data_IF_969450563962
#
_entry.id   IF_969450563962
#
_cell.length_a   1.000
_cell.length_b   1.000
_cell.length_c   1.000
_cell.angle_alpha   90.00
_cell.angle_beta   90.00
_cell.angle_gamma   90.00
#
_symmetry.space_group_name_H-M   'P 1'
#
loop_
_entity.id
_entity.type
_entity.pdbx_description
1 polymer ?
#
# COMPACT_ATOMS: atom_id res chain seq x y z
N UNK A 1 24.04 7.82 17.69
CA UNK A 1 23.20 8.68 16.65
C UNK A 1 23.57 8.79 14.96
N UNK A 2 22.48 7.87 13.88
CA UNK A 2 23.13 7.52 12.68
C UNK A 2 22.98 8.99 11.85
N UNK A 3 23.33 9.38 11.02
CA UNK A 3 23.08 10.42 10.09
C UNK A 3 22.24 10.83 9.53
N UNK A 4 21.05 9.80 9.58
CA UNK A 4 19.67 9.82 8.83
C UNK A 4 18.71 10.05 10.13
N UNK A 5 19.10 10.35 11.54
CA UNK A 5 18.19 10.79 12.52
C UNK A 5 18.85 11.94 12.70
N UNK A 6 19.79 12.86 12.55
CA UNK A 6 20.17 14.13 12.62
C UNK A 6 19.56 14.76 11.34
N UNK A 7 19.87 14.55 10.06
CA UNK A 7 18.83 15.14 9.45
C UNK A 7 17.33 15.30 9.37
N UNK A 8 16.50 14.07 9.95
CA UNK A 8 15.51 14.39 10.69
C UNK A 8 14.81 15.60 11.38
N UNK A 9 16.26 15.66 12.40
CA UNK A 9 15.89 16.41 13.32
C UNK A 9 16.04 17.83 12.89
N UNK A 10 16.72 18.04 11.96
CA UNK A 10 17.51 19.41 11.16
C UNK A 10 16.18 19.75 10.54
N UNK A 11 15.20 18.96 9.52
CA UNK A 11 14.69 19.47 9.19
C UNK A 11 13.08 19.61 9.55
N UNK A 12 13.20 18.85 10.94
CA UNK A 12 12.00 19.66 12.40
C UNK A 12 12.09 20.66 12.89
N UNK A 13 13.30 20.86 13.24
CA UNK A 13 14.20 22.56 13.31
C UNK A 13 13.63 23.66 12.58
N UNK A 14 14.02 23.36 11.03
CA UNK A 14 13.52 24.67 9.96
C UNK A 14 12.30 24.78 9.98
N UNK A 15 11.15 23.57 10.20
CA UNK A 15 9.66 23.71 10.27
C UNK A 15 8.97 24.35 11.63
N UNK A 16 9.95 24.55 12.49
CA UNK A 16 9.32 24.79 13.68
C UNK A 16 8.49 23.52 14.80
N UNK A 17 8.46 22.47 14.59
CA UNK A 17 7.97 21.26 14.76
C UNK A 17 8.28 20.79 16.45
N UNK A 18 10.12 21.00 16.23
CA UNK A 18 10.54 20.96 17.41
C UNK A 18 10.25 21.32 18.99
N UNK A 19 10.60 20.83 20.24
CA UNK A 19 10.41 21.05 21.77
C UNK A 19 11.32 22.02 21.70
N UNK A 20 11.25 22.71 22.65
CA UNK A 20 12.34 23.75 23.04
C UNK A 20 13.68 23.39 23.75
N UNK A 21 13.44 22.15 23.97
CA UNK A 21 14.89 21.45 24.58
C UNK A 21 15.25 20.81 23.37
N UNK A 22 14.80 20.17 22.27
CA UNK A 22 15.03 19.49 21.20
C UNK A 22 15.81 20.68 20.22
N UNK A 23 15.32 21.76 20.56
CA UNK A 23 15.22 22.83 19.94
C UNK A 23 17.30 23.35 19.92
N UNK A 24 17.27 23.50 21.31
CA UNK A 24 18.47 23.70 22.06
C UNK A 24 19.98 22.69 21.48
N UNK A 25 19.17 21.34 21.46
CA UNK A 25 20.14 20.07 21.08
C UNK A 25 20.50 20.05 19.90
N UNK A 26 19.43 20.53 18.61
CA UNK A 26 19.63 21.14 17.11
C UNK A 26 20.92 22.08 16.94
N UNK A 27 19.90 23.44 17.73
CA UNK A 27 21.24 24.60 17.81
C UNK A 27 22.52 24.07 18.09
N UNK A 28 22.42 23.50 19.46
CA UNK A 28 24.25 23.05 19.90
C UNK A 28 24.89 22.59 18.85
N UNK A 29 24.43 21.08 17.95
CA UNK A 29 24.70 20.19 17.31
C UNK A 29 25.11 20.64 15.77
N UNK A 30 24.39 21.82 15.65
CA UNK A 30 24.90 22.55 14.12
C UNK A 30 25.97 23.45 14.74
N UNK A 31 25.95 24.10 15.87
CA UNK A 31 26.88 25.22 16.12
C UNK A 31 28.70 24.43 15.85
N UNK A 32 28.77 23.09 16.25
CA UNK A 32 29.79 22.10 16.86
C UNK A 32 30.25 21.95 14.98
N UNK A 33 29.10 21.63 14.29
CA UNK A 33 29.69 20.65 13.12
C UNK A 33 29.78 21.50 11.51
N UNK A 34 30.71 22.35 11.07
CA UNK A 34 30.77 22.87 9.86
C UNK A 34 29.48 22.23 8.78
N UNK A 35 29.82 20.95 8.81
CA UNK A 35 29.28 19.81 7.53
C UNK A 35 27.72 20.51 7.74
N UNK A 36 27.15 20.50 8.91
CA UNK A 36 25.73 20.48 9.44
C UNK A 36 25.22 21.81 9.08
N UNK A 37 25.90 22.92 9.26
CA UNK A 37 25.72 24.03 8.94
C UNK A 37 25.59 24.49 7.77
N UNK A 38 26.05 23.80 6.59
CA UNK A 38 26.11 24.23 5.00
C UNK A 38 24.88 23.14 5.05
N UNK A 39 24.19 21.90 5.50
CA UNK A 39 23.05 21.20 5.42
C UNK A 39 21.91 21.93 5.99
N UNK A 40 21.99 22.67 7.01
CA UNK A 40 21.11 23.44 7.40
C UNK A 40 20.93 24.43 6.18
N UNK A 41 21.72 25.51 5.34
CA UNK A 41 21.88 26.08 4.59
C UNK A 41 21.11 25.86 3.48
N UNK A 42 21.56 24.38 2.83
CA UNK A 42 20.66 23.76 1.56
C UNK A 42 19.11 24.07 2.10
N UNK A 43 19.17 23.39 3.39
CA UNK A 43 17.23 22.91 3.67
C UNK A 43 17.10 24.35 3.48
N UNK A 44 17.22 25.55 4.04
CA UNK A 44 16.45 26.63 3.94
C UNK A 44 16.53 27.02 2.93
N UNK A 45 17.52 27.27 1.95
CA UNK A 45 16.95 27.88 0.49
C UNK A 45 15.84 26.80 -0.11
N UNK A 46 15.82 25.84 0.00
CA UNK A 46 14.79 24.84 -0.58
C UNK A 46 13.45 25.44 -0.04
N UNK A 47 13.60 25.17 1.20
CA UNK A 47 12.03 26.16 1.82
C UNK A 47 11.59 27.46 1.33
N UNK A 48 12.73 28.43 0.61
CA UNK A 48 12.40 29.55 0.46
C UNK A 48 12.18 29.26 -0.82
N UNK A 49 12.60 28.67 -1.49
CA UNK A 49 12.37 28.60 -2.64
C UNK A 49 10.97 28.03 -3.04
N UNK A 50 10.58 26.83 -2.49
CA UNK A 50 9.23 26.53 -2.29
C UNK A 50 8.10 27.57 -1.49
N UNK A 51 8.45 28.48 -0.59
CA UNK A 51 7.85 29.59 -0.07
C UNK A 51 7.68 31.05 -1.16
N UNK A 52 8.31 30.96 -2.34
CA UNK A 52 8.41 32.01 -3.36
C UNK A 52 7.65 31.08 -5.02
N UNK A 53 7.93 29.96 -4.18
CA UNK A 53 6.84 29.50 -5.64
C UNK A 53 5.49 29.87 -5.93
N UNK A 54 4.72 30.30 -6.60
CA UNK A 54 3.42 30.79 -6.56
C UNK A 54 2.28 29.39 -7.02
N UNK A 55 2.12 28.60 -5.76
CA UNK A 55 1.10 27.31 -6.08
C UNK A 55 0.23 28.02 -6.53
N UNK A 56 -0.80 27.72 -7.67
CA UNK A 56 -1.79 27.95 -8.24
C UNK A 56 -2.67 27.14 -7.55
N UNK A 57 -3.84 28.29 -6.87
CA UNK A 57 -4.27 28.09 -5.91
C UNK A 57 -5.81 26.75 -6.26
N UNK A 58 -6.04 25.69 -5.54
CA UNK A 58 -6.97 24.56 -6.31
C UNK A 58 -8.72 25.21 -5.98
N UNK A 59 -9.13 25.08 -7.02
CA UNK A 59 -10.65 25.69 -7.10
C UNK A 59 -11.24 25.17 -5.70
N UNK A 60 -11.82 26.54 -5.08
CA UNK A 60 -12.66 26.85 -3.90
C UNK A 60 -13.89 25.45 -3.79
N UNK A 61 -14.12 25.01 -4.48
CA UNK A 61 -15.36 23.45 -4.28
C UNK A 61 -14.14 22.87 -3.98
N UNK A 62 -13.23 22.39 -4.48
CA UNK A 62 -12.07 21.23 -3.88
C UNK A 62 -11.57 21.43 -2.38
N UNK A 63 -11.46 22.62 -2.31
CA UNK A 63 -10.96 23.09 -0.76
C UNK A 63 -12.23 22.68 0.53
N UNK A 64 -13.12 23.17 -0.23
CA UNK A 64 -14.97 22.95 0.54
C UNK A 64 -15.31 21.37 0.51
N UNK A 65 -15.17 20.63 -0.52
CA UNK A 65 -14.96 19.28 -0.38
C UNK A 65 -13.95 18.14 0.86
N UNK A 66 -12.51 18.95 1.03
CA UNK A 66 -11.56 18.89 2.00
C UNK A 66 -11.81 19.38 2.78
N UNK A 67 -12.28 20.34 3.25
CA UNK A 67 -12.83 20.98 4.75
C UNK A 67 -14.17 20.16 5.34
N UNK A 68 -14.62 19.48 4.21
CA UNK A 68 -16.21 18.87 4.93
C UNK A 68 -15.62 17.26 5.17
N UNK A 69 -15.12 16.99 4.42
CA UNK A 69 -14.27 15.37 5.24
C UNK A 69 -13.43 15.56 6.13
N UNK A 70 -12.61 16.82 6.79
CA UNK A 70 -11.91 17.25 7.72
C UNK A 70 -12.82 17.15 9.13
N UNK A 71 -13.69 17.43 8.57
CA UNK A 71 -14.53 18.11 9.58
C UNK A 71 -15.35 16.88 10.56
N UNK A 72 -16.10 15.97 9.09
CA UNK A 72 -16.44 14.31 9.72
C UNK A 72 -15.34 13.39 10.29
N UNK A 73 -13.94 13.84 9.80
CA UNK A 73 -13.22 12.86 10.38
C UNK A 73 -12.70 13.27 12.18
N UNK A 74 -12.96 14.36 12.10
CA UNK A 74 -12.21 14.49 13.96
C UNK A 74 -13.63 14.63 14.40
N UNK A 75 -14.86 14.84 13.68
CA UNK A 75 -15.77 14.23 15.32
C UNK A 75 -15.92 12.77 15.57
N UNK A 76 -15.23 12.14 14.65
CA UNK A 76 -15.14 10.32 14.99
C UNK A 76 -14.39 10.02 16.21
N UNK A 77 -13.42 10.88 16.11
CA UNK A 77 -11.89 10.75 16.76
C UNK A 77 -12.58 11.51 18.21
N UNK A 78 -13.76 12.29 18.63
CA UNK A 78 -13.77 12.89 19.62
C UNK A 78 -14.48 12.25 21.04
N UNK A 79 -15.70 10.60 20.06
CA UNK A 79 -16.56 9.78 21.19
C UNK A 79 -15.88 9.07 22.02
N UNK A 80 -14.29 8.55 22.07
CA UNK A 80 -13.81 7.72 22.71
C UNK A 80 -12.81 8.48 23.90
N UNK A 81 -13.11 8.29 25.13
CA UNK A 81 -12.96 7.94 26.36
C UNK A 81 -13.10 8.98 27.95
N UNK A 82 -14.71 8.53 28.41
CA UNK A 82 -14.38 8.65 30.48
C UNK A 82 -14.45 7.81 30.79
N UNK A 83 -13.48 7.47 31.36
CA UNK A 83 -13.04 6.06 32.29
C UNK A 83 -13.33 6.30 33.43
N UNK A 84 -14.45 5.43 34.62
CA UNK A 84 -14.41 5.27 35.72
C UNK A 84 -13.73 4.88 36.64
N UNK A 85 -13.06 5.24 37.68
CA UNK A 85 -12.65 3.93 38.49
C UNK A 85 -13.40 2.88 39.30
N UNK A 86 -13.28 1.58 39.35
CA UNK A 86 -13.73 0.61 39.89
C UNK A 86 -12.90 -0.69 40.83
N UNK A 87 -13.24 -0.70 41.71
CA UNK A 87 -13.14 -1.66 42.75
C UNK A 87 -12.10 -3.12 42.73
N UNK A 88 -11.19 -3.38 42.50
CA UNK A 88 -10.34 -4.90 42.17
C UNK A 88 -10.16 -6.18 42.78
N UNK A 89 -11.58 -5.53 43.76
CA UNK A 89 -11.88 -7.01 44.89
C UNK A 89 -12.98 -7.75 44.48
N UNK A 90 -13.45 -7.41 43.33
CA UNK A 90 -14.81 -8.45 42.95
C UNK A 90 -14.40 -9.47 41.50
N UNK A 91 -13.20 -9.25 41.36
CA UNK A 91 -12.66 -10.09 40.26
C UNK A 91 -11.93 -11.13 40.63
N UNK A 92 -11.33 -11.73 41.63
CA UNK A 92 -11.35 -12.95 42.49
C UNK A 92 -12.26 -13.63 41.85
N UNK A 93 -13.64 -13.89 42.09
CA UNK A 93 -14.84 -14.83 41.54
C UNK A 93 -14.71 -14.74 40.14
N UNK A 94 -14.70 -13.77 39.39
CA UNK A 94 -14.48 -13.82 37.83
C UNK A 94 -13.16 -14.63 36.94
N UNK A 95 -12.47 -14.54 37.48
CA UNK A 95 -10.86 -15.22 37.23
C UNK A 95 -11.29 -17.03 37.52
N UNK A 96 -12.00 -17.58 38.15
CA UNK A 96 -12.06 -19.02 37.86
C UNK A 96 -13.16 -19.14 36.96
N UNK A 97 -14.13 -18.40 36.97
CA UNK A 97 -14.94 -18.46 35.42
C UNK A 97 -14.03 -18.10 34.03
N UNK A 98 -13.08 -17.45 34.17
CA UNK A 98 -11.71 -16.85 32.85
C UNK A 98 -11.11 -18.61 32.70
N UNK A 99 -11.33 -18.91 33.82
CA UNK A 99 -10.02 -20.25 33.75
C UNK A 99 -10.56 -21.22 33.13
N UNK A 100 -11.73 -21.44 32.87
CA UNK A 100 -12.70 -22.65 32.33
C UNK A 100 -13.08 -22.06 30.82
N UNK A 101 -13.47 -20.57 30.80
CA UNK A 101 -14.01 -19.98 29.43
C UNK A 101 -12.36 -19.82 28.72
N UNK A 102 -11.05 -20.07 29.72
CA UNK A 102 -10.39 -19.54 29.05
C UNK A 102 -9.66 -21.07 27.66
N UNK A 103 -9.99 -22.35 28.43
CA UNK A 103 -9.54 -23.03 27.03
C UNK A 103 -10.79 -23.69 26.45
N UNK A 104 -12.10 -23.14 26.59
CA UNK A 104 -12.85 -23.12 25.58
C UNK A 104 -13.25 -21.80 25.02
N UNK A 105 -12.75 -20.61 25.28
CA UNK A 105 -13.21 -19.09 24.75
C UNK A 105 -11.79 -18.83 24.03
N UNK A 106 -10.30 -19.50 24.45
CA UNK A 106 -9.47 -19.69 23.16
C UNK A 106 -9.71 -20.06 21.92
N UNK A 107 -10.59 -21.33 21.83
CA UNK A 107 -10.99 -21.62 20.66
C UNK A 107 -12.07 -21.04 20.15
N UNK A 108 -12.98 -20.34 20.65
CA UNK A 108 -13.74 -19.28 20.43
C UNK A 108 -13.09 -17.88 20.00
N UNK A 109 -12.26 -17.47 20.65
CA UNK A 109 -11.56 -15.81 20.40
C UNK A 109 -10.64 -16.31 18.59
N UNK A 110 -9.90 -17.51 18.42
CA UNK A 110 -9.46 -17.28 17.31
C UNK A 110 -10.69 -17.73 16.31
N UNK A 111 -11.76 -17.99 16.56
CA UNK A 111 -12.86 -18.32 15.60
C UNK A 111 -13.83 -16.85 15.27
N UNK A 112 -13.85 -16.10 16.22
CA UNK A 112 -13.97 -14.56 15.83
C UNK A 112 -13.28 -13.34 15.36
N UNK A 113 -12.09 -13.67 15.40
CA UNK A 113 -10.66 -13.34 14.78
C UNK A 113 -10.99 -13.37 13.40
N UNK A 114 -11.02 -14.13 13.28
CA UNK A 114 -11.12 -15.26 11.28
C UNK A 114 -12.24 -14.08 10.72
N UNK A 115 -13.63 -14.01 11.69
CA UNK A 115 -14.65 -13.88 10.72
C UNK A 115 -14.38 -12.24 11.10
N UNK A 116 -14.05 -11.10 11.75
CA UNK A 116 -14.68 -9.72 11.67
C UNK A 116 -13.09 -9.41 10.46
N UNK A 117 -12.15 -10.04 10.21
CA UNK A 117 -10.93 -9.82 9.00
C UNK A 117 -11.90 -10.46 7.73
N UNK A 118 -12.19 -11.30 7.76
CA UNK A 118 -13.21 -11.95 6.12
C UNK A 118 -14.44 -10.79 5.90
N UNK A 119 -15.04 -10.34 6.91
CA UNK A 119 -15.81 -9.35 6.94
C UNK A 119 -15.68 -7.83 5.94
N UNK A 120 -14.55 -7.70 6.78
CA UNK A 120 -13.63 -6.14 6.05
C UNK A 120 -13.34 -5.99 5.18
N UNK A 121 -12.36 -7.55 4.78
CA UNK A 121 -11.50 -7.99 3.35
C UNK A 121 -12.92 -7.55 1.93
N UNK A 122 -14.22 -7.92 2.35
CA UNK A 122 -15.67 -8.34 1.46
C UNK A 122 -15.92 -6.83 1.39
N UNK A 123 -16.01 -5.95 2.68
CA UNK A 123 -16.32 -4.38 2.46
C UNK A 123 -15.02 -3.40 1.80
N UNK A 124 -13.79 -3.85 1.77
CA UNK A 124 -12.49 -3.54 0.88
C UNK A 124 -12.88 -3.90 -0.38
N UNK A 125 -13.27 -5.21 -1.10
CA UNK A 125 -13.77 -5.15 -2.56
C UNK A 125 -15.09 -4.70 -3.01
N UNK A 126 -15.71 -4.60 -1.97
CA UNK A 126 -17.04 -3.65 -2.28
C UNK A 126 -16.50 -2.09 -2.89
N UNK A 127 -15.36 -1.74 -1.88
CA UNK A 127 -15.16 -0.24 -2.28
C UNK A 127 -14.20 -0.25 -3.59
N UNK A 128 -13.44 -1.26 -4.00
CA UNK A 128 -12.58 -1.57 -5.56
C UNK A 128 -13.67 -0.80 -6.03
N UNK A 129 -14.68 -1.32 -6.51
CA UNK A 129 -16.07 -1.03 -7.29
C UNK A 129 -16.52 0.23 -7.28
N UNK A 130 -16.75 0.39 -5.40
CA UNK A 130 -17.27 1.93 -5.61
C UNK A 130 -16.49 3.60 -5.07
N UNK A 131 -14.94 2.53 -5.51
CA UNK A 131 -14.08 4.06 -5.54
C UNK A 131 -14.28 4.89 -6.98
N UNK A 132 -14.70 5.99 -7.07
CA UNK A 132 -14.85 7.13 -7.91
C UNK A 132 -13.59 7.33 -9.39
N UNK A 133 -12.27 7.45 -8.37
CA UNK A 133 -10.97 7.37 -8.60
C UNK A 133 -9.87 6.31 -8.60
N UNK A 134 -9.17 6.63 -9.80
CA UNK A 134 -8.44 5.54 -10.19
C UNK A 134 -6.67 5.70 -8.78
N UNK A 135 -7.27 7.09 -8.31
CA UNK A 135 -5.99 6.46 -7.04
C UNK A 135 -6.53 5.92 -5.69
N UNK A 136 -7.76 6.04 -5.86
CA UNK A 136 -8.22 5.49 -4.71
C UNK A 136 -8.37 3.76 -4.98
N UNK A 137 -8.71 3.48 -5.94
CA UNK A 137 -8.71 2.13 -6.46
C UNK A 137 -7.54 1.30 -5.88
N UNK A 138 -6.20 1.78 -6.43
CA UNK A 138 -5.01 1.79 -6.56
C UNK A 138 -4.87 1.89 -4.66
N UNK A 139 -5.00 2.70 -3.80
CA UNK A 139 -5.06 2.64 -2.87
C UNK A 139 -5.45 1.22 -2.10
N UNK A 140 -6.53 0.52 -2.58
CA UNK A 140 -6.85 -0.31 -1.99
C UNK A 140 -6.60 -1.55 -2.33
N UNK A 141 -5.95 -1.85 -3.45
CA UNK A 141 -5.35 -2.59 -4.16
C UNK A 141 -3.90 -3.18 -3.20
N UNK A 142 -3.17 -1.88 -2.67
CA UNK A 142 -1.95 -1.92 -2.37
C UNK A 142 -2.24 -2.13 -0.47
N UNK A 143 -3.81 -2.16 0.01
CA UNK A 143 -3.92 -2.07 1.40
C UNK A 143 -3.76 -3.80 1.33
N UNK A 144 -4.27 -5.14 0.34
CA UNK A 144 -4.26 -6.35 0.55
C UNK A 144 -2.72 -6.84 0.97
N UNK A 145 -2.93 -7.48 1.57
CA UNK A 145 -1.22 -8.05 2.29
C UNK A 145 -1.40 -9.57 0.93
N UNK A 146 -0.33 -9.63 0.87
CA UNK A 146 -0.15 -11.39 -0.02
C UNK A 146 -0.91 -12.79 0.64
N UNK A 147 -1.20 -12.85 1.83
CA UNK A 147 -1.69 -13.84 2.86
C UNK A 147 -3.41 -13.93 2.40
N UNK A 148 -3.68 -12.24 2.67
CA UNK A 148 -4.87 -11.83 1.64
C UNK A 148 -5.96 -12.18 0.61
N UNK A 149 -4.83 -11.92 -0.39
CA UNK A 149 -5.06 -11.95 -1.51
C UNK A 149 -4.82 -14.05 -2.07
N UNK A 150 -4.75 -14.38 -1.30
CA UNK A 150 -4.67 -16.22 -0.82
C UNK A 150 -6.35 -16.55 -0.80
N UNK A 151 -7.17 -16.28 -0.40
CA UNK A 151 -8.23 -16.06 0.03
C UNK A 151 -8.94 -15.89 -1.75
N UNK A 152 -9.71 -17.29 -2.41
CA UNK A 152 -10.13 -17.42 -3.50
C UNK A 152 -11.11 -16.24 -3.84
N UNK A 153 -11.86 -15.46 -2.98
CA UNK A 153 -12.86 -14.03 -3.32
C UNK A 153 -12.17 -13.00 -4.10
N UNK A 154 -11.14 -12.97 -2.70
CA UNK A 154 -9.86 -11.92 -2.72
C UNK A 154 -9.26 -11.78 -4.45
N UNK A 155 -8.72 -13.18 -4.35
CA UNK A 155 -8.04 -13.18 -5.95
C UNK A 155 -8.88 -13.20 -7.33
N UNK A 156 -10.05 -13.63 -6.70
CA UNK A 156 -10.90 -13.71 -7.84
C UNK A 156 -11.25 -11.98 -8.48
N UNK A 157 -11.08 -11.01 -7.23
CA UNK A 157 -11.66 -9.87 -7.11
C UNK A 157 -10.48 -9.09 -8.03
N UNK A 158 -9.04 -9.46 -7.74
CA UNK A 158 -7.95 -9.02 -8.14
C UNK A 158 -7.87 -9.43 -9.58
N UNK A 159 -7.78 -10.28 -10.28
CA UNK A 159 -8.24 -10.39 -11.76
C UNK A 159 -9.26 -9.67 -12.29
N UNK A 160 -10.88 -9.86 -11.81
CA UNK A 160 -11.44 -8.73 -12.18
C UNK A 160 -11.29 -7.39 -12.34
N UNK A 161 -10.40 -7.23 -11.68
CA UNK A 161 -9.75 -5.21 -11.98
C UNK A 161 -8.68 -5.59 -12.63
N UNK A 162 -8.25 -6.26 -12.73
CA UNK A 162 -6.86 -6.28 -13.88
C UNK A 162 -7.42 -6.61 -15.59
N UNK A 163 -8.57 -7.70 -15.40
CA UNK A 163 -9.35 -7.67 -16.52
C UNK A 163 -10.27 -6.48 -17.14
N UNK A 164 -10.76 -5.67 -16.11
CA UNK A 164 -11.47 -4.98 -16.33
C UNK A 164 -12.30 -3.45 -15.86
N UNK A 165 -10.61 -3.39 -15.15
CA UNK A 165 -10.46 -1.77 -14.76
C UNK A 165 -10.08 -0.55 -15.91
N UNK A 166 -11.11 0.07 -16.50
CA UNK A 166 -10.66 0.85 -17.57
C UNK A 166 -9.75 2.21 -17.45
N UNK A 167 -8.87 1.64 -15.89
CA UNK A 167 -7.45 2.27 -16.04
C UNK A 167 -6.32 1.49 -15.71
N UNK A 168 -5.68 1.76 -17.46
CA UNK A 168 -4.41 0.77 -17.66
C UNK A 168 -3.49 0.98 -15.89
N UNK A 169 -3.30 1.89 -15.20
CA UNK A 169 -2.34 1.98 -14.28
C UNK A 169 -2.89 1.17 -13.28
N UNK A 170 -4.69 1.12 -12.75
CA UNK A 170 -5.44 -0.24 -11.39
C UNK A 170 -5.11 -1.20 -12.07
N UNK A 171 -4.89 -1.69 -13.31
CA UNK A 171 -4.74 -2.91 -13.72
C UNK A 171 -3.53 -3.24 -13.25
N UNK A 172 -2.37 -2.40 -13.94
CA UNK A 172 -0.91 -2.63 -13.45
C UNK A 172 -0.69 -2.81 -12.13
N UNK A 173 -1.87 -2.16 -10.88
CA UNK A 173 -1.09 -1.93 -9.56
C UNK A 173 -2.29 -3.46 -9.16
N UNK A 174 -2.66 -4.30 -10.26
CA UNK A 174 -3.48 -5.56 -9.86
C UNK A 174 -2.33 -6.52 -10.37
N UNK A 175 -1.72 -6.10 -11.41
CA UNK A 175 -0.44 -7.01 -12.02
C UNK A 175 0.71 -7.48 -10.62
N UNK A 176 0.94 -6.15 -10.23
CA UNK A 176 2.07 -6.07 -9.38
C UNK A 176 1.54 -6.69 -7.77
N UNK A 177 0.54 -6.48 -7.31
CA UNK A 177 0.17 -7.09 -6.32
C UNK A 177 -0.11 -8.65 -6.72
N UNK A 178 -0.76 -9.32 -7.31
CA UNK A 178 -0.35 -10.85 -8.01
C UNK A 178 0.79 -11.12 -8.05
N UNK A 179 1.99 -10.27 -8.36
CA UNK A 179 3.17 -10.67 -8.70
C UNK A 179 4.01 -10.80 -6.99
N UNK A 180 3.29 -10.40 -6.05
CA UNK A 180 3.75 -10.77 -4.49
C UNK A 180 3.66 -12.21 -4.21
N UNK A 181 2.56 -12.89 -5.21
CA UNK A 181 1.42 -14.27 -4.52
C UNK A 181 2.78 -15.39 -4.40
N UNK A 182 2.88 -15.87 -3.71
CA UNK A 182 4.29 -17.24 -3.97
C UNK A 182 2.91 -17.73 -4.69
N UNK A 183 4.35 -18.72 -6.02
CA UNK A 183 3.62 -19.39 -6.71
C UNK A 183 2.77 -20.35 -7.26
N UNK A 184 1.64 -19.60 -7.23
CA UNK A 184 0.47 -20.04 -7.50
C UNK A 184 0.10 -20.48 -9.31
N UNK A 185 -0.16 -22.13 -9.43
CA UNK A 185 -0.40 -22.16 -10.89
C UNK A 185 -1.65 -21.54 -11.21
N UNK A 186 -3.02 -21.47 -10.39
CA UNK A 186 -4.04 -20.95 -10.58
C UNK A 186 -3.65 -19.56 -11.47
N UNK A 187 -2.61 -18.55 -11.03
CA UNK A 187 -2.62 -17.01 -11.37
C UNK A 187 -1.76 -16.79 -12.28
N UNK A 188 -0.58 -18.18 -12.30
CA UNK A 188 0.13 -18.09 -13.27
C UNK A 188 -0.99 -18.69 -14.46
N UNK A 189 -2.03 -19.54 -14.44
CA UNK A 189 -2.70 -19.72 -15.87
C UNK A 189 -3.70 -18.17 -16.34
N UNK A 190 -4.16 -17.51 -15.12
CA UNK A 190 -4.57 -16.80 -15.81
C UNK A 190 -3.51 -15.20 -16.09
N UNK A 191 -2.41 -15.38 -15.98
CA UNK A 191 -1.21 -14.25 -16.31
C UNK A 191 -1.34 -14.42 -17.71
N UNK A 192 -0.74 -16.02 -17.76
CA UNK A 192 -0.68 -16.06 -19.30
C UNK A 192 -1.99 -16.01 -20.21
N UNK A 193 -3.25 -16.27 -19.56
CA UNK A 193 -4.57 -15.74 -20.47
C UNK A 193 -4.54 -14.67 -20.66
N UNK A 194 -4.33 -13.91 -19.94
CA UNK A 194 -4.43 -12.60 -20.36
C UNK A 194 -2.86 -11.56 -21.03
N UNK A 195 -2.22 -12.19 -20.97
CA UNK A 195 -0.92 -12.06 -21.79
C UNK A 195 -1.39 -12.13 -23.22
N UNK A 196 -2.01 -13.20 -23.60
CA UNK A 196 -2.26 -13.20 -25.06
C UNK A 196 -3.38 -13.01 -25.11
N UNK A 197 -4.57 -12.50 -24.64
CA UNK A 197 -5.37 -11.70 -25.16
C UNK A 197 -5.98 -10.01 -24.90
N UNK A 198 -5.03 -9.70 -24.25
CA UNK A 198 -5.11 -8.45 -23.99
C UNK A 198 -4.20 -7.57 -24.76
N UNK A 199 -4.68 -6.21 -25.44
CA UNK A 199 -4.33 -5.53 -26.25
C UNK A 199 -3.16 -4.34 -25.65
N UNK A 200 -3.45 -4.24 -24.46
CA UNK A 200 -2.44 -2.99 -23.75
C UNK A 200 -0.96 -4.08 -23.90
N UNK A 201 -0.25 -2.94 -24.32
CA UNK A 201 1.24 -3.38 -24.64
C UNK A 201 1.99 -3.35 -23.01
N UNK A 202 2.00 -2.44 -22.07
CA UNK A 202 2.07 -2.25 -21.18
C UNK A 202 1.26 -3.18 -19.93
N UNK A 203 0.60 -3.83 -20.41
CA UNK A 203 -0.09 -4.95 -19.51
C UNK A 203 0.82 -6.10 -19.62
N UNK A 204 0.65 -5.95 -21.13
CA UNK A 204 1.36 -7.57 -21.51
C UNK A 204 2.96 -7.64 -21.10
N UNK A 205 3.47 -6.22 -20.86
CA UNK A 205 4.76 -6.63 -20.46
C UNK A 205 5.25 -6.72 -18.75
N UNK A 206 3.87 -6.09 -18.55
CA UNK A 206 4.12 -6.26 -16.52
C UNK A 206 3.72 -7.59 -16.60
N UNK A 207 3.16 -8.47 -17.07
CA UNK A 207 3.03 -9.96 -17.01
C UNK A 207 4.22 -10.62 -17.57
N UNK A 208 4.99 -10.30 -18.73
CA UNK A 208 6.11 -10.66 -18.83
C UNK A 208 6.82 -10.87 -18.11
N UNK A 209 6.91 -9.76 -16.99
CA UNK A 209 7.88 -9.58 -16.13
C UNK A 209 7.96 -10.23 -14.95
N UNK A 210 6.44 -10.41 -14.65
CA UNK A 210 6.29 -11.43 -13.15
C UNK A 210 6.57 -13.08 -13.82
N UNK A 211 6.40 -13.04 -14.99
CA UNK A 211 6.53 -14.82 -15.14
C UNK A 211 8.24 -15.02 -15.00
N UNK A 212 8.82 -13.77 -15.40
CA UNK A 212 10.45 -14.28 -15.30
C UNK A 212 10.83 -14.20 -13.95
N UNK A 213 9.92 -13.03 -13.24
CA UNK A 213 10.38 -12.62 -11.73
C UNK A 213 10.54 -14.59 -10.97
N UNK A 214 9.54 -14.79 -11.43
CA UNK A 214 8.77 -16.43 -10.90
C UNK A 214 9.92 -17.16 -11.09
N UNK A 215 10.58 -17.35 -12.48
CA UNK A 215 11.89 -17.96 -12.57
C UNK A 215 10.92 -19.63 -13.19
N UNK A 216 9.61 -19.76 -13.79
CA UNK A 216 9.41 -21.02 -13.71
C UNK A 216 9.65 -21.73 -15.14
N UNK A 217 10.10 -22.73 -15.50
CA UNK A 217 10.51 -23.08 -16.55
C UNK A 217 9.60 -23.28 -17.56
N UNK A 218 8.55 -23.31 -17.11
CA UNK A 218 7.05 -23.73 -18.07
C UNK A 218 6.77 -22.00 -18.77
N UNK A 219 7.25 -21.29 -18.13
CA UNK A 219 7.23 -19.62 -18.69
C UNK A 219 7.46 -19.31 -19.86
N UNK A 220 8.90 -20.38 -20.29
CA UNK A 220 9.82 -19.97 -21.27
C UNK A 220 9.39 -20.50 -22.18
N UNK A 221 8.37 -21.51 -22.34
CA UNK A 221 7.13 -22.51 -23.54
C UNK A 221 6.28 -20.96 -24.15
N UNK A 222 5.94 -20.70 -23.20
CA UNK A 222 4.98 -19.56 -23.14
C UNK A 222 5.19 -18.36 -24.18
N UNK A 223 6.26 -17.63 -23.56
CA UNK A 223 6.86 -16.85 -24.19
C UNK A 223 7.51 -17.59 -25.49
N UNK A 224 7.88 -18.01 -25.93
CA UNK A 224 8.48 -18.72 -27.37
C UNK A 224 7.27 -19.22 -28.19
N UNK A 225 6.18 -19.05 -27.53
CA UNK A 225 4.57 -19.62 -28.10
C UNK A 225 4.38 -18.02 -28.83
N UNK A 226 4.29 -16.73 -27.70
CA UNK A 226 3.92 -15.44 -28.11
C UNK A 226 4.90 -14.98 -29.07
N UNK A 227 5.93 -14.94 -28.83
CA UNK A 227 7.08 -14.60 -30.20
C UNK A 227 6.76 -14.76 -31.57
N UNK A 228 6.10 -16.03 -31.73
CA UNK A 228 5.19 -16.37 -32.93
C UNK A 228 3.97 -15.75 -33.67
N UNK A 229 3.69 -14.89 -32.77
CA UNK A 229 2.21 -14.02 -32.97
C UNK A 229 2.57 -12.75 -33.88
N UNK A 230 1.97 -12.94 -35.06
CA UNK A 230 2.74 -12.26 -36.19
C UNK A 230 2.05 -10.31 -35.89
N UNK A 231 1.28 -10.32 -35.23
CA UNK A 231 1.28 -8.90 -35.16
C UNK A 231 1.17 -8.05 -33.76
N UNK A 232 2.26 -9.16 -32.41
CA UNK A 232 2.42 -8.51 -31.60
C UNK A 232 3.31 -7.24 -31.48
N UNK A 233 3.16 -6.89 -30.57
CA UNK A 233 3.51 -5.26 -30.67
C UNK A 233 5.30 -5.27 -30.41
N UNK A 234 5.69 -4.49 -31.07
CA UNK A 234 7.55 -4.26 -31.07
C UNK A 234 8.35 -4.53 -29.75
N UNK A 235 7.43 -3.70 -28.52
CA UNK A 235 8.34 -3.29 -27.21
C UNK A 235 7.73 -4.53 -26.31
N UNK A 236 6.74 -5.01 -26.61
CA UNK A 236 6.37 -6.52 -26.25
C UNK A 236 7.33 -8.08 -26.72
N UNK A 237 7.33 -7.98 -28.12
CA UNK A 237 8.01 -8.98 -28.70
C UNK A 237 9.97 -8.72 -28.27
N UNK A 238 9.97 -7.45 -27.92
CA UNK A 238 11.43 -7.35 -27.22
C UNK A 238 11.11 -7.83 -25.65
N UNK A 239 10.55 -7.51 -25.03
CA UNK A 239 10.48 -7.76 -23.35
C UNK A 239 10.20 -9.38 -23.38
N UNK A 240 9.63 -9.96 -24.08
CA UNK A 240 9.22 -11.74 -24.35
C UNK A 240 10.73 -12.23 -24.94
N UNK A 241 11.36 -11.70 -25.92
CA UNK A 241 12.73 -12.09 -26.07
C UNK A 241 13.52 -12.18 -25.00
N UNK A 242 14.06 -10.90 -24.34
CA UNK A 242 14.50 -11.14 -23.12
C UNK A 242 14.35 -11.64 -22.15
N UNK A 243 13.03 -12.14 -21.89
CA UNK A 243 12.23 -12.79 -20.80
C UNK A 243 12.89 -14.45 -20.67
N UNK A 244 12.56 -14.59 -22.15
CA UNK A 244 13.24 -16.12 -22.81
C UNK A 244 14.51 -16.30 -22.31
N UNK A 245 15.59 -14.90 -22.29
CA UNK A 245 17.07 -15.01 -22.08
C UNK A 245 17.36 -15.28 -20.79
N UNK A 246 16.27 -15.25 -20.03
CA UNK A 246 16.34 -14.44 -18.65
C UNK A 246 15.79 -16.24 -17.85
N UNK A 247 15.05 -16.73 -18.50
CA UNK A 247 14.89 -18.29 -17.72
C UNK A 247 15.42 -19.36 -18.91
#
# INVERSE_FOLDING_TARGET
>A
MTRENKSERIIAYLLGDLTSEDKIMVENMVGDDPRLQEQVKQYQQLLDEWQSTKIQSLPESRIKHFENWLENEIQISSEKGKLRTLNWWKYIAVASIFLLLGIGGINYLNQVQTNKTFSQKKTDLLRLVSADNTTGRIKILNQFQTESINDPDILNAFIHVLENDKSTNVRLAAVDALSNLPHDEAVKSVLIRILKDDQEPAIQMAIINVLVKWRDPSSKSTLEELLKEDELPEDVKEEAFLGVTRL
#
